data_IF_474421204780
#
_entry.id   IF_474421204780
#
_cell.length_a   1.000
_cell.length_b   1.000
_cell.length_c   1.000
_cell.angle_alpha   90.00
_cell.angle_beta   90.00
_cell.angle_gamma   90.00
#
_symmetry.space_group_name_H-M   'P 1'
#
loop_
_entity.id
_entity.type
_entity.pdbx_description
1 polymer ?
#
# COMPACT_ATOMS: atom_id res chain seq x y z
N UNK A 1 -1.52 17.09 -0.26
CA UNK A 1 -2.30 15.71 -1.14
C UNK A 1 -1.77 14.79 -0.16
N UNK A 2 -2.90 13.77 -0.31
CA UNK A 2 -1.93 12.72 0.44
C UNK A 2 -2.52 11.18 -0.99
N UNK A 3 -1.69 10.67 -0.94
CA UNK A 3 -1.85 9.18 -1.72
C UNK A 3 -1.51 8.31 -1.05
N UNK A 4 -2.77 7.23 -1.07
CA UNK A 4 -2.40 6.14 -0.16
C UNK A 4 -2.73 4.96 -1.06
N UNK A 5 -2.03 4.27 -1.25
CA UNK A 5 -2.16 2.23 -1.69
C UNK A 5 -2.36 1.75 -0.92
N UNK A 6 -3.88 0.84 -1.06
CA UNK A 6 -4.35 0.18 -0.56
C UNK A 6 -3.98 -1.43 -1.10
N UNK A 7 -3.11 -2.18 -1.07
CA UNK A 7 -3.07 -3.96 -2.34
C UNK A 7 -3.23 -5.10 -1.27
N UNK A 8 -3.94 -6.42 -1.80
CA UNK A 8 -4.21 -7.23 -1.35
C UNK A 8 -2.94 -7.80 -0.79
N UNK A 9 -2.63 -8.62 0.21
CA UNK A 9 -2.11 -8.92 1.02
C UNK A 9 -1.04 -10.03 -0.09
N UNK A 10 -2.27 -10.97 -0.98
CA UNK A 10 -1.93 -12.39 -1.35
C UNK A 10 -1.16 -11.87 -3.20
N UNK A 11 -1.47 -10.61 -3.40
CA UNK A 11 -0.44 -9.89 -4.37
C UNK A 11 0.82 -9.88 -4.10
N UNK A 12 1.04 -9.89 -3.35
CA UNK A 12 2.84 -9.81 -3.01
C UNK A 12 3.78 -10.87 -1.71
N UNK A 13 2.44 -11.94 -1.84
CA UNK A 13 2.96 -13.04 -1.47
C UNK A 13 4.32 -13.87 -1.80
N UNK A 14 5.29 -14.08 -1.19
CA UNK A 14 6.69 -14.05 -1.22
C UNK A 14 7.64 -12.91 -1.91
N UNK A 15 7.16 -11.95 -1.91
CA UNK A 15 8.39 -10.49 -1.64
C UNK A 15 8.50 -10.47 -0.31
N UNK A 16 9.83 -10.69 0.42
CA UNK A 16 10.14 -9.70 1.18
C UNK A 16 10.30 -8.36 1.45
N UNK A 17 9.50 -7.78 2.73
CA UNK A 17 9.91 -6.35 2.42
C UNK A 17 8.97 -5.82 1.55
N UNK A 18 7.65 -6.13 0.60
CA UNK A 18 6.80 -5.69 0.14
C UNK A 18 6.28 -4.54 -0.63
N UNK A 19 6.37 -4.16 0.94
CA UNK A 19 5.50 -3.11 1.32
C UNK A 19 6.44 -1.47 1.58
N UNK A 20 7.66 -1.56 1.78
CA UNK A 20 8.95 -1.06 1.72
C UNK A 20 9.18 -0.92 0.05
N UNK A 21 9.15 -1.20 -0.67
CA UNK A 21 9.24 -1.80 -2.02
C UNK A 21 8.49 -0.56 -2.57
N UNK A 22 7.11 -0.74 -2.48
CA UNK A 22 5.95 -0.67 -3.25
C UNK A 22 5.73 0.92 -2.60
N UNK A 23 6.17 1.05 -1.63
CA UNK A 23 6.15 2.70 -0.59
C UNK A 23 7.07 3.48 -1.45
N UNK A 24 8.27 2.97 -1.53
CA UNK A 24 9.81 3.48 -2.27
C UNK A 24 8.77 3.90 -3.78
N UNK A 25 8.64 3.16 -4.95
CA UNK A 25 8.16 3.05 -5.89
C UNK A 25 7.46 3.86 -6.22
N UNK A 26 5.92 4.10 -5.73
CA UNK A 26 4.62 4.63 -5.46
C UNK A 26 5.26 6.18 -4.78
N UNK A 27 6.09 6.61 -4.19
CA UNK A 27 6.77 7.79 -3.64
C UNK A 27 7.29 8.74 -4.57
N UNK A 28 8.14 7.09 -5.52
CA UNK A 28 9.11 8.36 -6.16
C UNK A 28 8.41 8.90 -7.75
N UNK A 29 7.22 7.84 -7.70
CA UNK A 29 6.14 8.18 -9.33
C UNK A 29 5.27 9.45 -8.87
N UNK A 30 4.79 9.56 -7.24
CA UNK A 30 3.97 10.57 -7.49
C UNK A 30 4.68 11.41 -6.81
N UNK A 31 6.17 11.86 -6.45
CA UNK A 31 6.51 12.89 -6.04
C UNK A 31 6.86 13.39 -7.97
N UNK A 32 7.69 12.99 -8.59
CA UNK A 32 7.64 13.39 -10.08
C UNK A 32 6.55 14.38 -10.47
N UNK A 33 5.06 14.19 -9.93
CA UNK A 33 3.87 14.75 -10.51
C UNK A 33 3.46 15.80 -9.57
N UNK A 34 3.85 15.85 -8.50
CA UNK A 34 2.96 16.27 -6.83
C UNK A 34 4.11 16.21 -5.86
N UNK A 35 5.39 17.16 -5.69
CA UNK A 35 6.31 17.07 -5.05
C UNK A 35 5.83 17.00 -3.29
N UNK A 36 4.94 17.80 -3.34
CA UNK A 36 4.54 18.14 -1.86
C UNK A 36 3.37 16.69 -1.29
N UNK A 37 3.53 15.58 -1.98
CA UNK A 37 1.97 14.56 -2.00
C UNK A 37 2.99 13.81 -0.62
N UNK A 38 2.14 13.44 0.24
CA UNK A 38 2.10 12.18 1.57
C UNK A 38 1.85 11.06 0.68
N UNK A 39 2.51 10.23 0.73
CA UNK A 39 2.62 8.93 0.33
C UNK A 39 2.18 7.78 1.32
N UNK A 40 0.91 7.01 1.43
CA UNK A 40 0.84 5.95 2.37
C UNK A 40 0.74 4.20 1.77
N UNK A 41 1.12 3.35 2.17
CA UNK A 41 1.11 2.21 1.68
C UNK A 41 0.35 1.52 2.72
N UNK A 42 -1.00 0.54 2.77
CA UNK A 42 -1.05 -0.12 3.29
C UNK A 42 -1.62 -1.54 3.25
N UNK A 43 -1.60 -3.18 3.61
CA UNK A 43 -2.10 -3.86 3.30
C UNK A 43 -3.85 -3.62 2.93
N UNK A 44 -4.90 -4.05 2.13
CA UNK A 44 -5.86 -4.53 2.43
C UNK A 44 -6.44 -5.62 3.44
N UNK A 45 -6.54 -4.76 4.89
CA UNK A 45 -7.54 -5.27 5.85
C UNK A 45 -8.57 -5.86 5.37
N UNK A 46 -9.34 -6.76 5.56
CA UNK A 46 -10.80 -7.46 4.87
C UNK A 46 -11.68 -7.15 6.08
N UNK A 47 -12.35 -6.04 5.89
CA UNK A 47 -13.91 -6.27 6.74
C UNK A 47 -14.18 -7.37 6.75
N UNK A 48 -13.96 -8.36 7.22
CA UNK A 48 -14.65 -9.63 7.84
C UNK A 48 -15.26 -9.55 9.26
N UNK A 49 -16.39 -9.30 9.61
CA UNK A 49 -16.69 -9.97 10.79
C UNK A 49 -17.04 -11.66 10.32
N UNK A 50 -15.73 -12.09 11.20
CA UNK A 50 -16.15 -13.40 11.47
C UNK A 50 -16.83 -14.10 12.48
N UNK A 51 -18.17 -14.29 12.19
CA UNK A 51 -19.09 -14.71 12.85
C UNK A 51 -18.77 -16.25 13.46
N UNK A 52 -17.98 -16.51 14.27
CA UNK A 52 -17.99 -18.42 14.66
C UNK A 52 -19.66 -18.62 14.56
N UNK A 53 -20.42 -18.82 14.08
CA UNK A 53 -21.26 -20.50 13.99
C UNK A 53 -20.91 -21.33 13.55
#
# INVERSE_FOLDING_TARGET
>A
MFVELVYDKRNVEGLEGASEIILAELTEQVHQIFPDAEVRVKPMQANCLNSDT
#
